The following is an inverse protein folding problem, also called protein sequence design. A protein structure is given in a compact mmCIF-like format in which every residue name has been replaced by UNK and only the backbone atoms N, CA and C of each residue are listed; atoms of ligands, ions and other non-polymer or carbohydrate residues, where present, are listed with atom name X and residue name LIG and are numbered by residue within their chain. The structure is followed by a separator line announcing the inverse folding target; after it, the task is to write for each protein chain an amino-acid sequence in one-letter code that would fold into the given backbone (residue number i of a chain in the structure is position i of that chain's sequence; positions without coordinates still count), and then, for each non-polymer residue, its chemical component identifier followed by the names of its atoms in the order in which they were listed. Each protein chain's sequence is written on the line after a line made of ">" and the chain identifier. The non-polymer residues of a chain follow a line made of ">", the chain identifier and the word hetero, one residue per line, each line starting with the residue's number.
data_IF_111594329546
#
_entry.id   IF_111594329546
#
_cell.length_a   1.000
_cell.length_b   1.000
_cell.length_c   1.000
_cell.angle_alpha   90.00
_cell.angle_beta   90.00
_cell.angle_gamma   90.00
#
_symmetry.space_group_name_H-M   'P 1'
#
loop_
_entity.id
_entity.type
_entity.pdbx_description
1 polymer ?
#
# COMPACT_ATOMS: atom_id res chain seq x y z
N UNK A 1 -5.70 30.03 3.39
CA UNK A 1 -7.17 30.79 3.72
C UNK A 1 -7.24 30.44 5.29
N UNK A 2 -7.32 31.30 6.20
CA UNK A 2 -7.38 31.23 7.64
C UNK A 2 -8.77 31.55 7.47
N UNK A 3 -9.80 30.37 8.47
CA UNK A 3 -10.89 30.06 8.93
C UNK A 3 -11.06 30.29 10.63
N UNK A 4 -12.06 30.60 10.71
CA UNK A 4 -12.12 30.42 12.35
C UNK A 4 -13.57 29.30 12.26
N UNK A 5 -13.06 28.20 12.72
CA UNK A 5 -14.17 26.95 13.23
C UNK A 5 -13.90 26.31 14.43
N UNK A 6 -15.46 26.17 14.70
CA UNK A 6 -15.71 25.65 16.42
C UNK A 6 -15.38 23.65 15.71
N UNK A 7 -14.71 23.12 16.32
CA UNK A 7 -14.25 21.75 16.52
C UNK A 7 -14.47 21.04 17.65
N UNK A 8 -14.90 20.17 18.27
CA UNK A 8 -15.08 19.41 19.41
C UNK A 8 -13.49 19.19 19.50
N UNK A 9 -13.08 19.19 21.03
CA UNK A 9 -12.18 19.49 21.47
C UNK A 9 -11.26 17.96 22.05
N UNK A 10 -12.22 17.23 21.92
CA UNK A 10 -11.92 15.50 22.30
C UNK A 10 -11.78 14.95 20.81
N UNK A 11 -12.29 15.39 20.05
CA UNK A 11 -11.94 14.90 18.91
C UNK A 11 -10.80 15.51 18.15
N UNK A 12 -10.59 16.59 18.55
CA UNK A 12 -8.78 17.57 17.95
C UNK A 12 -7.75 16.66 18.62
N UNK A 13 -7.57 16.34 20.07
CA UNK A 13 -7.36 15.11 21.03
C UNK A 13 -6.79 14.03 20.58
N UNK A 14 -7.66 13.36 20.41
CA UNK A 14 -7.67 11.99 19.76
C UNK A 14 -7.19 12.53 18.29
N UNK A 15 -7.35 12.78 17.44
CA UNK A 15 -6.72 13.28 16.42
C UNK A 15 -4.87 13.09 15.85
N UNK A 16 -4.77 14.17 17.24
CA UNK A 16 -3.69 14.47 17.31
C UNK A 16 -2.99 13.25 17.76
N UNK A 17 -3.60 12.89 18.94
CA UNK A 17 -2.86 11.43 19.66
C UNK A 17 -2.57 10.03 18.61
N UNK A 18 -3.34 9.96 17.85
CA UNK A 18 -3.22 8.81 16.54
C UNK A 18 -2.43 8.88 15.57
N UNK A 19 -2.46 10.78 15.17
CA UNK A 19 -1.63 10.77 14.14
C UNK A 19 -0.23 11.37 14.44
N UNK A 20 0.01 11.74 15.77
CA UNK A 20 1.26 12.22 15.95
C UNK A 20 1.66 13.64 15.53
N UNK A 21 0.61 14.20 15.25
CA UNK A 21 0.58 15.52 15.03
C UNK A 21 1.10 16.56 15.83
N UNK A 22 1.40 17.38 15.36
CA UNK A 22 1.82 18.46 16.55
C UNK A 22 0.78 20.07 16.73
N UNK A 23 0.37 20.27 14.98
CA UNK A 23 -0.20 21.12 15.13
C UNK A 23 -2.05 20.97 15.36
N UNK A 24 -3.09 21.41 15.49
CA UNK A 24 -4.24 21.44 14.96
C UNK A 24 -4.60 21.60 13.54
N UNK A 25 -3.33 22.92 12.87
CA UNK A 25 -3.56 23.22 11.36
C UNK A 25 -3.51 21.71 10.63
N UNK A 26 -2.27 21.43 11.09
CA UNK A 26 -1.95 19.76 10.09
C UNK A 26 -2.90 18.45 10.19
N UNK A 27 -3.39 18.38 11.65
CA UNK A 27 -4.40 17.58 11.56
C UNK A 27 -6.17 18.14 10.75
N UNK A 28 -6.54 18.95 10.75
CA UNK A 28 -7.20 19.42 9.84
C UNK A 28 -6.86 19.27 8.28
N UNK A 29 -6.04 19.38 8.01
CA UNK A 29 -5.25 19.21 6.53
C UNK A 29 -5.11 17.92 6.35
N UNK A 30 -4.75 17.18 7.30
CA UNK A 30 -4.79 15.80 6.90
C UNK A 30 -5.67 15.37 6.85
N UNK A 31 -6.86 15.36 7.74
CA UNK A 31 -8.30 15.23 7.74
C UNK A 31 -9.07 15.41 6.12
N UNK A 32 -8.67 16.76 5.95
CA UNK A 32 -9.70 17.08 4.91
C UNK A 32 -8.79 16.51 3.05
N UNK A 33 -7.99 16.20 3.45
CA UNK A 33 -6.78 15.66 2.47
C UNK A 33 -7.10 14.05 2.35
N UNK A 34 -7.64 13.13 3.72
CA UNK A 34 -8.09 11.94 3.70
C UNK A 34 -9.41 12.01 3.19
N UNK A 35 -10.42 12.80 3.54
CA UNK A 35 -11.73 12.95 3.19
C UNK A 35 -11.51 12.85 1.29
N UNK A 36 -10.88 13.60 0.95
CA UNK A 36 -11.05 13.82 -0.62
C UNK A 36 -11.01 12.34 -1.07
N UNK A 37 -9.75 11.31 -0.41
CA UNK A 37 -9.30 10.53 -1.26
C UNK A 37 -9.31 9.46 -0.93
N UNK A 38 -10.48 9.50 0.17
CA UNK A 38 -11.84 8.50 0.05
C UNK A 38 -12.62 8.89 -0.74
N UNK A 39 -13.29 9.68 -0.94
CA UNK A 39 -14.25 10.21 -2.16
C UNK A 39 -13.66 9.74 -3.69
N UNK A 40 -12.00 9.95 -3.85
CA UNK A 40 -11.73 9.18 -4.67
C UNK A 40 -12.22 7.56 -5.19
N UNK A 41 -11.78 6.92 -3.94
CA UNK A 41 -11.57 5.52 -4.00
C UNK A 41 -13.28 4.90 -4.11
N UNK A 42 -14.23 5.75 -3.64
CA UNK A 42 -15.70 5.33 -3.76
C UNK A 42 -16.48 5.88 -5.41
N UNK A 43 -15.59 6.74 -5.90
CA UNK A 43 -16.29 7.13 -7.75
C UNK A 43 -15.23 5.55 -8.12
N UNK A 44 -14.20 4.69 -7.56
CA UNK A 44 -13.42 3.66 -8.31
C UNK A 44 -14.73 3.09 -8.23
N UNK A 45 -15.28 2.91 -6.86
CA UNK A 45 -15.81 1.71 -6.46
C UNK A 45 -17.45 1.53 -7.14
N UNK A 46 -17.77 2.79 -7.51
CA UNK A 46 -18.76 2.74 -8.23
C UNK A 46 -18.83 2.15 -9.53
N UNK A 47 -17.70 2.11 -10.37
CA UNK A 47 -17.57 1.52 -11.49
C UNK A 47 -16.98 -0.07 -11.09
N UNK A 48 -17.31 -0.88 -10.02
CA UNK A 48 -17.27 -2.16 -9.72
C UNK A 48 -18.27 -2.73 -10.52
N UNK A 49 -18.22 -3.62 -11.31
CA UNK A 49 -19.58 -4.42 -11.97
C UNK A 49 -19.73 -3.78 -13.31
N UNK A 50 -19.61 -2.50 -13.48
CA UNK A 50 -19.67 -1.85 -14.70
C UNK A 50 -18.80 -1.74 -15.79
N UNK A 51 -17.46 -2.10 -15.69
CA UNK A 51 -16.31 -2.26 -16.47
C UNK A 51 -16.21 -3.74 -16.95
N UNK A 52 -17.19 -4.27 -18.14
CA UNK A 52 -16.70 -5.67 -18.80
C UNK A 52 -15.32 -5.61 -18.91
N UNK A 53 -14.98 -6.09 -18.19
CA UNK A 53 -13.49 -7.02 -17.69
C UNK A 53 -13.16 -7.52 -19.60
N UNK A 54 -12.32 -7.27 -20.45
CA UNK A 54 -12.06 -8.02 -21.58
C UNK A 54 -11.05 -7.86 -21.18
N UNK A 55 -10.72 -8.86 -20.28
CA UNK A 55 -9.15 -9.12 -20.27
C UNK A 55 -9.24 -10.87 -19.70
N UNK A 56 -8.43 -11.20 -20.85
CA UNK A 56 -8.58 -13.06 -21.03
C UNK A 56 -7.43 -13.71 -19.52
N UNK A 57 -8.11 -14.09 -18.57
CA UNK A 57 -7.32 -14.40 -17.32
C UNK A 57 -6.47 -15.39 -17.85
N UNK A 58 -5.97 -15.95 -19.42
CA UNK A 58 -4.75 -16.98 -18.84
C UNK A 58 -3.53 -17.20 -19.28
N UNK A 59 -3.10 -15.74 -18.59
CA UNK A 59 -1.87 -15.14 -18.84
C UNK A 59 -0.56 -15.26 -17.99
N UNK A 60 -1.34 -15.37 -16.64
CA UNK A 60 -0.51 -15.39 -15.14
C UNK A 60 -0.41 -16.67 -14.76
N UNK A 61 -1.10 -18.15 -15.50
CA UNK A 61 -0.42 -19.11 -14.42
C UNK A 61 0.83 -20.14 -15.67
N UNK A 62 1.85 -19.79 -16.21
CA UNK A 62 2.90 -19.57 -16.88
C UNK A 62 3.66 -18.63 -16.77
N UNK A 63 4.54 -18.22 -15.46
CA UNK A 63 5.95 -17.65 -15.73
C UNK A 63 6.56 -18.84 -15.47
N UNK A 64 7.88 -19.14 -16.27
CA UNK A 64 8.83 -20.23 -16.49
C UNK A 64 10.06 -19.94 -15.49
N UNK A 65 9.43 -18.75 -15.02
CA UNK A 65 11.50 -18.18 -14.57
C UNK A 65 11.64 -18.23 -13.06
N UNK A 66 10.66 -19.86 -12.01
CA UNK A 66 10.62 -19.80 -11.14
C UNK A 66 12.29 -21.54 -10.35
N UNK A 67 12.42 -21.94 -11.97
CA UNK A 67 13.81 -23.02 -11.90
C UNK A 67 15.17 -22.86 -12.14
N UNK A 68 15.32 -21.89 -12.42
CA UNK A 68 16.82 -21.27 -12.73
C UNK A 68 17.57 -20.75 -11.65
N UNK A 69 17.22 -21.00 -10.41
CA UNK A 69 18.02 -21.19 -8.99
C UNK A 69 18.87 -22.32 -8.71
N UNK A 70 18.74 -22.93 -9.59
CA UNK A 70 19.46 -24.85 -8.73
C UNK A 70 20.40 -25.15 -9.17
N UNK A 71 21.48 -24.32 -9.88
CA UNK A 71 22.85 -24.18 -10.35
C UNK A 71 24.11 -23.63 -9.47
N UNK A 72 23.64 -22.94 -8.50
CA UNK A 72 25.03 -22.30 -7.62
C UNK A 72 25.20 -23.00 -6.61
N UNK A 73 25.41 -23.97 -6.41
CA UNK A 73 25.26 -24.94 -5.03
C UNK A 73 26.48 -26.38 -5.95
N UNK A 74 26.94 -26.48 -6.50
CA UNK A 74 28.19 -27.00 -6.93
C UNK A 74 29.77 -26.28 -6.54
N UNK A 75 29.98 -25.84 -5.83
CA UNK A 75 31.30 -25.87 -4.93
C UNK A 75 32.27 -26.99 -5.28
N UNK A 76 33.16 -27.32 -5.74
CA UNK A 76 33.92 -28.42 -6.54
C UNK A 76 34.75 -29.17 -4.79
N UNK A 77 33.98 -29.95 -4.25
CA UNK A 77 34.51 -30.90 -3.21
C UNK A 77 35.65 -31.08 -3.92
N UNK A 78 37.37 -30.66 -3.21
CA UNK A 78 38.24 -31.18 -3.44
C UNK A 78 38.47 -32.75 -2.85
N UNK A 79 38.97 -33.82 -3.29
CA UNK A 79 39.00 -34.65 -2.75
C UNK A 79 40.21 -34.77 -1.50
N UNK A 80 40.42 -35.13 -0.71
CA UNK A 80 41.64 -35.35 0.25
C UNK A 80 41.96 -36.91 0.06
N UNK A 81 43.19 -36.48 -0.27
CA UNK A 81 44.11 -37.65 -0.31
C UNK A 81 43.95 -39.11 0.70
N UNK A 82 43.16 -40.12 0.52
CA UNK A 82 43.50 -41.11 1.71
C UNK A 82 44.85 -41.24 1.56
N UNK A 83 45.90 -41.32 2.40
CA UNK A 83 47.10 -42.53 3.03
C UNK A 83 47.60 -41.85 4.07
#
# INVERSE_FOLDING_TARGET
>A
MRTNIVIDDKLMADALRITGLKTKREAVELGLRTLIGLWQQEAIRAFRGKLHWEGDLEFFQRSPLAELDLERDRSPVRPEPVL
#
